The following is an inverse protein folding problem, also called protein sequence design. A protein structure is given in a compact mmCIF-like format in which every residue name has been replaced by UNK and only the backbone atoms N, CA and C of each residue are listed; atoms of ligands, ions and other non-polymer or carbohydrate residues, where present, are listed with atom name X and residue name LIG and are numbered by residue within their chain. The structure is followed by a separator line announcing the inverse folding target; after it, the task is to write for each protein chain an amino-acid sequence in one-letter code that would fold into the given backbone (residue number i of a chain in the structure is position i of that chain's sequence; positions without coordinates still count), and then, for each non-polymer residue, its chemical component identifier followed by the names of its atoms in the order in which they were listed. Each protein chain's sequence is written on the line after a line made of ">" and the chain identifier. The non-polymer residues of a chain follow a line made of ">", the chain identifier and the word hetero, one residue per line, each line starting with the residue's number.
data_IF_659827725155
#
_entry.id   IF_659827725155
#
_cell.length_a   1.000
_cell.length_b   1.000
_cell.length_c   1.000
_cell.angle_alpha   90.00
_cell.angle_beta   90.00
_cell.angle_gamma   90.00
#
_symmetry.space_group_name_H-M   'P 1'
#
loop_
_entity.id
_entity.type
_entity.pdbx_description
1 polymer ?
#
# COMPACT_ATOMS: atom_id res chain seq x y z
N UNK A 1 17.17 -5.15 11.43
CA UNK A 1 16.59 -5.81 11.49
C UNK A 1 16.07 -5.70 10.02
N UNK A 2 14.79 -4.83 9.77
CA UNK A 2 14.59 -3.86 8.21
C UNK A 2 16.11 -3.67 7.40
N UNK A 3 15.81 -4.00 6.09
CA UNK A 3 16.92 -3.65 5.27
C UNK A 3 18.50 -4.75 5.61
N UNK A 4 18.26 -5.47 6.15
CA UNK A 4 19.40 -6.56 6.15
C UNK A 4 18.97 -7.57 5.37
N UNK A 5 20.34 -8.48 4.68
CA UNK A 5 19.71 -9.81 4.16
C UNK A 5 19.31 -10.52 4.95
N UNK A 6 18.20 -11.18 4.97
CA UNK A 6 17.58 -12.23 5.03
C UNK A 6 18.80 -13.93 5.42
N UNK A 7 18.91 -14.61 6.57
CA UNK A 7 19.23 -15.43 6.54
C UNK A 7 19.20 -16.29 5.64
N UNK A 8 19.49 -17.38 5.58
CA UNK A 8 19.25 -18.62 4.25
C UNK A 8 18.18 -19.37 5.39
N UNK A 9 16.87 -19.61 4.34
CA UNK A 9 15.59 -19.40 5.02
C UNK A 9 15.43 -21.00 5.52
N UNK A 10 15.44 -21.28 6.64
CA UNK A 10 14.70 -22.76 6.68
C UNK A 10 13.21 -23.61 6.21
N UNK A 11 12.87 -24.68 6.81
CA UNK A 11 11.79 -25.30 6.01
C UNK A 11 10.07 -24.33 6.20
N UNK A 12 10.04 -24.11 7.70
CA UNK A 12 9.94 -23.11 8.43
C UNK A 12 9.03 -22.01 7.90
N UNK A 13 10.48 -21.20 7.73
CA UNK A 13 10.67 -19.89 7.38
C UNK A 13 10.18 -19.60 5.92
N UNK A 14 11.00 -20.74 5.45
CA UNK A 14 10.20 -20.50 3.91
C UNK A 14 8.73 -20.87 3.52
N UNK A 15 8.27 -21.90 4.32
CA UNK A 15 6.51 -21.73 4.04
C UNK A 15 5.64 -20.32 4.55
N UNK A 16 6.50 -19.73 6.25
CA UNK A 16 5.99 -18.39 6.37
C UNK A 16 5.90 -17.04 5.21
N UNK A 17 6.97 -17.52 4.22
CA UNK A 17 7.98 -16.59 3.33
C UNK A 17 6.41 -16.73 2.30
N UNK A 18 6.19 -17.68 1.88
CA UNK A 18 5.05 -18.00 0.66
C UNK A 18 3.94 -17.94 1.24
N UNK A 19 3.47 -18.03 2.28
CA UNK A 19 2.01 -17.43 3.11
C UNK A 19 1.81 -16.05 2.96
N UNK A 20 2.79 -15.63 3.58
CA UNK A 20 3.02 -13.90 3.52
C UNK A 20 2.53 -13.20 2.09
N UNK A 21 3.49 -13.81 1.13
CA UNK A 21 3.51 -13.62 -0.20
C UNK A 21 2.20 -13.84 -1.23
N UNK A 22 1.71 -15.16 -0.70
CA UNK A 22 0.64 -15.67 -1.41
C UNK A 22 -0.56 -14.37 -0.58
N UNK A 23 -0.79 -14.21 0.89
CA UNK A 23 -1.42 -13.49 1.32
C UNK A 23 -1.56 -12.03 0.81
N UNK A 24 -0.42 -11.07 0.47
CA UNK A 24 -0.09 -9.59 -0.24
C UNK A 24 -0.67 -9.64 -1.78
N UNK A 25 -0.10 -10.96 -2.22
CA UNK A 25 -0.83 -10.86 -3.85
C UNK A 25 -2.46 -11.22 -4.28
N UNK A 26 -2.84 -11.97 -3.22
CA UNK A 26 -4.17 -12.25 -3.18
C UNK A 26 -4.72 -11.07 -3.15
N UNK A 27 -4.66 -9.93 -1.79
CA UNK A 27 -5.05 -9.32 -1.41
C UNK A 27 -5.20 -8.08 -2.65
N UNK A 28 -4.03 -7.95 -3.66
CA UNK A 28 -3.67 -7.60 -4.85
C UNK A 28 -4.48 -7.64 -5.89
N UNK A 29 -4.69 -9.03 -5.81
CA UNK A 29 -5.94 -9.47 -6.91
C UNK A 29 -7.16 -9.41 -6.64
N UNK A 30 -7.19 -9.54 -5.67
CA UNK A 30 -8.98 -9.43 -5.28
C UNK A 30 -9.33 -7.94 -5.21
N UNK A 31 -8.60 -7.26 -4.85
CA UNK A 31 -8.99 -5.87 -4.58
C UNK A 31 -8.76 -5.35 -6.74
N UNK A 32 -8.10 -5.65 -7.27
CA UNK A 32 -8.04 -5.31 -8.52
C UNK A 32 -9.16 -6.26 -9.63
N UNK A 33 -10.06 -7.23 -9.43
CA UNK A 33 -10.46 -8.04 -9.70
C UNK A 33 -12.09 -7.67 -9.06
N UNK A 34 -12.34 -6.56 -8.03
CA UNK A 34 -13.52 -6.62 -7.17
C UNK A 34 -13.83 -7.73 -6.49
N UNK A 35 -13.12 -8.64 -5.90
CA UNK A 35 -13.52 -9.80 -5.42
C UNK A 35 -13.30 -9.69 -3.73
N UNK A 36 -14.38 -8.91 -3.33
CA UNK A 36 -14.36 -8.12 -2.04
C UNK A 36 -14.88 -9.03 -0.53
N UNK A 37 -15.32 -9.70 -1.00
CA UNK A 37 -15.27 -10.79 0.06
C UNK A 37 -14.67 -11.48 0.49
N UNK A 38 -13.37 -11.92 -0.42
CA UNK A 38 -12.43 -12.66 -0.68
C UNK A 38 -11.38 -11.56 -0.38
N UNK A 39 -11.32 -10.46 -0.64
CA UNK A 39 -10.52 -9.17 0.25
C UNK A 39 -10.64 -8.68 1.39
N UNK A 40 -12.04 -8.90 1.92
CA UNK A 40 -12.02 -9.27 3.32
C UNK A 40 -11.19 -9.98 4.17
N UNK A 41 -11.03 -11.32 4.22
CA UNK A 41 -10.54 -12.04 4.73
C UNK A 41 -8.61 -12.20 4.77
N UNK A 42 -8.37 -11.00 3.98
CA UNK A 42 -6.56 -10.76 4.11
C UNK A 42 -6.37 -10.07 5.72
N UNK A 43 -7.57 -9.28 5.89
CA UNK A 43 -7.67 -8.03 6.64
C UNK A 43 -7.42 -8.90 8.27
N UNK A 44 -6.66 -8.27 9.45
CA UNK A 44 -6.95 -8.75 10.57
C UNK A 44 -8.62 -7.22 11.12
N UNK A 45 -9.07 -8.54 12.01
CA UNK A 45 -10.29 -7.79 12.70
C UNK A 45 -9.94 -6.09 12.82
N UNK A 46 -8.91 -5.83 13.93
CA UNK A 46 -8.41 -4.62 14.07
C UNK A 46 -7.25 -4.15 13.23
N UNK A 47 -7.04 -4.47 11.89
CA UNK A 47 -6.28 -3.62 10.76
C UNK A 47 -6.50 -2.44 10.29
N UNK A 48 -5.42 -1.76 10.03
CA UNK A 48 -5.38 -0.10 9.82
C UNK A 48 -4.82 0.04 8.56
N UNK A 49 -5.83 0.54 7.50
CA UNK A 49 -5.49 1.01 6.36
C UNK A 49 -5.16 3.00 6.43
N UNK A 50 -4.15 3.21 5.94
CA UNK A 50 -3.59 4.47 5.49
C UNK A 50 -2.82 4.62 4.30
N UNK A 51 -4.06 5.48 3.48
CA UNK A 51 -3.55 5.94 2.20
C UNK A 51 -3.87 7.06 1.68
N UNK A 52 -3.57 7.81 0.45
CA UNK A 52 -3.55 8.85 -0.17
C UNK A 52 -5.58 9.17 -0.27
N UNK A 53 -6.02 8.72 -0.64
CA UNK A 53 -7.70 9.05 -0.22
C UNK A 53 -8.62 8.34 0.87
N UNK A 54 -7.65 7.00 1.54
CA UNK A 54 -8.45 6.54 2.76
C UNK A 54 -7.73 6.58 3.91
N UNK A 55 -8.23 6.31 4.84
CA UNK A 55 -7.74 6.29 6.54
C UNK A 55 -8.81 5.50 7.26
N UNK A 56 -8.89 4.41 7.48
CA UNK A 56 -9.65 4.05 8.93
C UNK A 56 -9.55 1.90 8.69
N UNK A 57 -10.37 1.37 8.80
CA UNK A 57 -10.25 -0.44 9.39
C UNK A 57 -9.87 -0.95 7.81
N UNK A 58 -10.11 -2.01 7.48
CA UNK A 58 -9.27 -3.25 6.78
C UNK A 58 -10.87 -3.42 6.23
N UNK A 59 -11.87 -3.51 6.90
CA UNK A 59 -13.30 -3.76 6.44
C UNK A 59 -13.90 -2.61 5.49
N UNK A 60 -13.77 -1.65 6.44
CA UNK A 60 -13.87 0.04 6.02
C UNK A 60 -13.38 0.40 4.84
N UNK A 61 -12.18 0.27 4.30
CA UNK A 61 -11.39 -0.09 3.18
C UNK A 61 -11.53 -1.02 2.04
N UNK A 62 -12.22 -2.11 2.47
CA UNK A 62 -12.95 -3.26 0.95
C UNK A 62 -14.22 -2.74 0.92
N UNK A 63 -15.13 -2.07 1.56
CA UNK A 63 -16.12 -1.43 1.30
C UNK A 63 -15.85 -0.05 0.45
N UNK A 64 -15.28 0.77 1.08
CA UNK A 64 -15.09 2.06 0.16
C UNK A 64 -14.29 1.80 -1.01
N UNK A 65 -13.46 0.82 -1.06
CA UNK A 65 -13.06 0.22 -2.07
C UNK A 65 -14.16 -0.18 -3.41
N UNK A 66 -15.08 -1.67 -3.02
CA UNK A 66 -15.94 -1.39 -3.38
C UNK A 66 -17.59 -0.25 -4.21
N UNK A 67 -17.67 0.84 -3.29
CA UNK A 67 -17.82 1.46 -3.38
C UNK A 67 -17.70 3.04 -4.63
N UNK A 68 -16.43 2.76 -4.84
CA UNK A 68 -15.42 3.61 -5.83
C UNK A 68 -16.00 2.99 -6.82
N UNK A 69 -16.21 1.64 -7.20
CA UNK A 69 -16.42 1.30 -8.58
C UNK A 69 -15.58 1.40 -9.64
N UNK A 70 -14.32 1.67 -9.65
CA UNK A 70 -13.76 1.83 -10.53
C UNK A 70 -12.21 0.90 -10.48
N UNK A 71 -11.96 0.72 -12.36
CA UNK A 71 -11.48 -0.49 -12.56
C UNK A 71 -9.61 0.61 -12.52
N UNK A 72 -9.15 0.03 -11.11
CA UNK A 72 -7.63 0.82 -10.84
C UNK A 72 -6.38 -0.25 -10.12
N UNK A 73 -5.87 -1.14 -11.94
CA UNK A 73 -4.98 -2.27 -11.54
C UNK A 73 -3.81 -1.65 -10.98
N UNK A 74 -3.24 -2.67 -10.26
CA UNK A 74 -1.71 -1.99 -9.92
C UNK A 74 -1.05 -3.12 -10.29
N UNK A 75 0.35 -2.33 -11.56
CA UNK A 75 1.61 -3.04 -11.80
C UNK A 75 2.46 -3.87 -10.79
N UNK A 76 2.47 -4.80 -10.65
CA UNK A 76 3.23 -5.15 -9.40
C UNK A 76 4.77 -6.05 -9.85
N UNK A 77 6.00 -4.68 -9.14
CA UNK A 77 7.55 -5.41 -9.49
C UNK A 77 7.97 -6.65 -8.36
N UNK A 78 8.52 -5.64 -7.51
CA UNK A 78 9.41 -6.62 -6.92
C UNK A 78 8.80 -6.21 -5.26
N UNK A 79 9.16 -7.58 -4.41
CA UNK A 79 8.58 -7.46 -2.88
C UNK A 79 9.31 -7.84 -2.16
N UNK A 80 9.72 -7.39 -1.18
CA UNK A 80 11.10 -7.84 -0.04
C UNK A 80 10.33 -7.61 0.94
N UNK A 81 10.68 -9.13 2.14
CA UNK A 81 9.83 -8.51 3.16
C UNK A 81 11.25 -9.42 4.54
N UNK A 82 10.67 -8.95 5.22
CA UNK A 82 11.37 -8.98 6.74
C UNK A 82 10.12 -9.70 7.76
N UNK A 83 10.68 -11.01 8.41
CA UNK A 83 9.82 -10.97 9.29
C UNK A 83 10.55 -11.74 10.81
N UNK A 84 9.94 -11.79 11.92
CA UNK A 84 9.86 -11.83 12.99
C UNK A 84 9.25 -12.67 14.10
N UNK A 85 9.19 -13.85 14.15
CA UNK A 85 8.09 -14.99 15.05
C UNK A 85 6.70 -14.76 14.03
N UNK A 86 5.90 -13.62 14.80
CA UNK A 86 4.52 -13.41 14.60
C UNK A 86 4.63 -12.29 14.03
N UNK A 87 5.54 -11.06 13.50
CA UNK A 87 5.49 -10.46 13.00
C UNK A 87 6.20 -10.60 11.33
N UNK A 88 5.57 -9.72 10.42
CA UNK A 88 6.58 -9.60 9.10
C UNK A 88 6.30 -7.74 8.56
N UNK A 89 6.78 -7.74 8.02
CA UNK A 89 7.06 -6.14 7.10
C UNK A 89 6.99 -6.63 5.38
N UNK A 90 6.13 -6.31 4.54
CA UNK A 90 6.81 -6.66 3.45
C UNK A 90 6.27 -5.34 2.95
N UNK A 91 7.74 -4.89 1.87
CA UNK A 91 7.21 -3.79 0.47
C UNK A 91 7.11 -4.22 -0.74
N UNK A 92 6.20 -3.79 -0.85
CA UNK A 92 5.50 -4.22 -2.38
C UNK A 92 5.78 -2.85 -3.68
N UNK A 93 7.02 -3.11 -4.42
CA UNK A 93 7.17 -1.67 -5.30
C UNK A 93 5.74 -1.93 -6.21
N UNK A 94 5.27 -1.50 -6.41
CA UNK A 94 3.67 -0.92 -7.63
C UNK A 94 3.67 0.25 -8.47
N UNK A 95 2.80 0.36 -9.43
CA UNK A 95 2.56 1.42 -10.18
C UNK A 95 0.74 1.18 -10.11
N UNK A 96 0.14 2.20 -9.49
CA UNK A 96 -1.16 2.62 -9.33
C UNK A 96 -1.48 3.01 -10.58
N UNK A 97 -2.62 2.21 -11.22
CA UNK A 97 -2.85 2.28 -12.58
C UNK A 97 -4.36 2.91 -12.50
N UNK A 98 -4.97 4.09 -13.32
CA UNK A 98 -6.58 4.59 -13.93
C UNK A 98 -6.75 5.71 -14.52
N UNK A 99 -7.71 5.58 -14.80
CA UNK A 99 -8.29 6.23 -16.37
C UNK A 99 -9.27 7.38 -15.46
N UNK A 100 -8.66 8.87 -15.98
CA UNK A 100 -9.64 9.94 -15.64
C UNK A 100 -10.26 10.88 -16.88
N UNK A 101 -11.78 11.37 -16.80
CA UNK A 101 -11.72 12.63 -17.58
C UNK A 101 -11.15 14.02 -16.71
N UNK A 102 -9.98 14.87 -17.77
CA UNK A 102 -9.75 16.09 -17.42
C UNK A 102 -9.93 16.74 -18.17
N UNK A 103 -11.02 17.80 -18.27
CA UNK A 103 -11.20 18.80 -19.08
C UNK A 103 -11.66 18.27 -20.38
N UNK A 104 -12.27 17.19 -20.33
CA UNK A 104 -12.78 16.58 -21.51
C UNK A 104 -11.90 15.63 -22.23
N UNK A 105 -10.94 14.91 -21.42
CA UNK A 105 -9.36 14.61 -21.88
C UNK A 105 -9.23 13.46 -21.37
N UNK A 106 -9.37 11.60 -21.66
CA UNK A 106 -9.05 10.53 -21.14
C UNK A 106 -7.70 10.52 -20.63
N UNK A 107 -7.27 10.56 -19.48
CA UNK A 107 -5.86 10.46 -18.84
C UNK A 107 -5.39 9.31 -18.53
N UNK A 108 -4.53 9.01 -18.59
CA UNK A 108 -3.85 7.46 -17.79
C UNK A 108 -3.24 8.23 -16.58
N UNK A 109 -3.64 7.82 -15.53
CA UNK A 109 -2.74 8.09 -14.33
C UNK A 109 -1.49 6.62 -14.23
N UNK A 110 -0.30 6.91 -14.38
CA UNK A 110 0.35 5.89 -13.38
C UNK A 110 1.45 6.54 -12.11
N UNK A 111 0.93 5.74 -10.93
CA UNK A 111 1.61 6.38 -9.68
C UNK A 111 2.69 5.63 -9.20
N UNK A 112 3.60 5.88 -9.06
CA UNK A 112 4.95 4.45 -8.63
C UNK A 112 4.86 4.53 -7.39
N UNK A 113 4.86 3.58 -6.50
CA UNK A 113 4.72 3.95 -5.17
C UNK A 113 5.36 2.45 -4.25
N UNK A 114 5.38 2.46 -2.87
CA UNK A 114 5.90 1.29 -2.20
C UNK A 114 4.52 0.55 -1.70
N UNK A 115 3.40 -0.11 -1.55
CA UNK A 115 2.76 -0.46 -1.11
C UNK A 115 3.36 -1.71 0.45
N UNK A 116 3.18 -0.62 1.57
CA UNK A 116 3.81 -0.90 3.30
C UNK A 116 2.88 -2.17 3.30
N UNK A 117 3.40 -3.30 3.59
CA UNK A 117 2.53 -4.37 4.46
C UNK A 117 3.05 -4.62 6.47
N UNK A 118 2.28 -4.69 6.94
CA UNK A 118 2.70 -4.84 8.24
C UNK A 118 1.79 -6.15 8.57
N UNK A 119 2.11 -7.31 8.54
CA UNK A 119 1.18 -8.67 8.87
C UNK A 119 1.62 -9.37 10.56
N UNK A 120 0.46 -9.61 10.65
CA UNK A 120 0.49 -10.74 12.57
C UNK A 120 0.10 -12.05 11.83
N UNK A 121 0.65 -13.11 12.69
CA UNK A 121 -0.07 -14.10 12.71
C UNK A 121 -0.61 -14.65 13.87
N UNK A 122 -1.98 -14.89 13.76
CA UNK A 122 -2.78 -14.99 14.66
C UNK A 122 -2.28 -16.48 15.41
N UNK A 123 -3.58 -16.84 16.34
CA UNK A 123 -3.07 -18.37 17.37
C UNK A 123 -3.01 -19.49 17.07
N UNK A 124 -3.78 -19.64 15.29
CA UNK A 124 -3.77 -20.62 14.20
C UNK A 124 -2.66 -20.70 13.20
N UNK A 125 -1.65 -19.81 13.33
CA UNK A 125 -0.38 -20.10 12.64
C UNK A 125 -0.76 -19.15 11.23
N UNK A 126 -1.97 -18.55 11.37
CA UNK A 126 -2.81 -18.11 9.91
C UNK A 126 -2.12 -16.59 9.86
N UNK A 127 -1.50 -15.80 8.79
CA UNK A 127 -1.13 -14.87 8.55
C UNK A 127 -2.03 -13.80 7.97
N UNK A 128 -1.87 -12.44 8.67
CA UNK A 128 -3.39 -11.58 7.82
C UNK A 128 -2.76 -10.42 7.83
N UNK A 129 -3.21 -9.38 7.13
CA UNK A 129 -2.57 -7.98 7.10
C UNK A 129 -2.93 -6.99 7.99
N UNK A 130 -2.50 -6.86 9.15
CA UNK A 130 -2.73 -5.80 10.42
C UNK A 130 -2.81 -3.98 9.80
N UNK A 131 -1.85 -3.97 9.33
CA UNK A 131 -1.43 -2.32 8.55
C UNK A 131 -1.26 -2.37 6.96
N UNK A 132 -2.05 -1.86 6.13
CA UNK A 132 -1.63 -1.36 4.84
C UNK A 132 -1.28 0.36 5.13
N UNK A 133 -0.16 0.54 4.06
CA UNK A 133 -0.12 2.09 4.02
C UNK A 133 0.78 2.09 2.43
N UNK A 134 0.93 3.42 1.80
CA UNK A 134 1.98 3.67 0.87
C UNK A 134 3.29 4.97 1.25
N UNK A 135 4.49 4.47 0.03
CA UNK A 135 5.67 5.42 0.40
C UNK A 135 5.48 5.70 -1.20
N UNK A 136 4.79 7.23 -1.58
CA UNK A 136 4.78 7.56 -2.91
C UNK A 136 5.66 7.71 -3.37
N UNK A 137 6.12 7.22 -4.38
CA UNK A 137 8.00 7.41 -5.45
C UNK A 137 7.48 9.00 -6.15
N UNK A 138 6.69 8.56 -7.04
CA UNK A 138 6.36 9.88 -8.21
C UNK A 138 5.32 9.51 -9.33
N UNK A 139 4.72 10.11 -10.19
CA UNK A 139 3.35 9.85 -11.18
C UNK A 139 3.71 10.58 -12.11
N UNK A 140 2.54 10.57 -13.12
CA UNK A 140 2.40 11.29 -14.17
C UNK A 140 1.30 11.15 -14.62
N UNK A 141 0.55 11.50 -15.42
CA UNK A 141 -0.98 12.14 -15.86
C UNK A 141 -0.64 12.30 -17.62
N UNK A 142 -0.73 11.59 -18.16
CA UNK A 142 -0.61 11.30 -19.99
C UNK A 142 -1.88 11.29 -20.64
N UNK A 143 -2.42 12.13 -21.63
CA UNK A 143 -3.80 11.50 -22.64
C UNK A 143 -3.40 10.65 -23.00
N UNK A 144 -4.66 9.51 -22.72
CA UNK A 144 -4.69 7.65 -23.19
C UNK A 144 -4.73 8.02 -25.13
N UNK A 145 -5.01 8.86 -25.55
CA UNK A 145 -4.98 9.07 -26.86
C UNK A 145 -3.75 10.71 -27.19
N UNK A 146 -3.14 10.69 -28.19
CA UNK A 146 -2.24 11.72 -28.42
C UNK A 146 -2.75 12.88 -28.56
N UNK A 147 -2.98 13.66 -27.83
CA UNK A 147 -3.97 15.35 -27.88
C UNK A 147 -3.16 15.67 -27.09
N UNK A 148 -3.00 17.44 -27.23
CA UNK A 148 -2.79 18.49 -26.64
C UNK A 148 -3.83 18.97 -25.53
N UNK A 149 -3.64 19.22 -24.34
CA UNK A 149 -4.26 19.51 -23.34
C UNK A 149 -3.92 20.46 -22.49
N UNK A 150 -4.75 21.66 -21.90
CA UNK A 150 -3.90 22.53 -20.75
C UNK A 150 -3.91 22.56 -19.91
N UNK A 151 -3.00 21.68 -18.92
CA UNK A 151 -2.94 21.61 -17.36
C UNK A 151 -1.44 22.41 -17.22
N UNK A 152 -1.42 23.52 -16.66
CA UNK A 152 -0.35 24.35 -16.07
C UNK A 152 -0.01 24.08 -14.82
N UNK A 153 1.46 23.94 -14.68
CA UNK A 153 1.96 23.48 -13.59
C UNK A 153 1.28 24.17 -12.33
N UNK A 154 0.74 25.35 -12.24
CA UNK A 154 0.30 26.06 -10.83
C UNK A 154 -1.03 25.27 -10.65
N UNK A 155 -2.01 23.94 -11.62
CA UNK A 155 -2.87 23.41 -11.01
C UNK A 155 -2.42 21.79 -10.25
N UNK A 156 -0.89 21.59 -10.17
CA UNK A 156 -0.43 21.06 -9.26
C UNK A 156 0.46 21.50 -8.43
N UNK A 157 0.81 22.69 -7.83
CA UNK A 157 1.24 23.61 -6.86
C UNK A 157 1.18 23.13 -5.24
N UNK A 158 -0.30 23.26 -5.44
CA UNK A 158 -0.57 22.42 -3.81
C UNK A 158 -0.32 21.63 -3.42
N UNK A 159 -0.13 20.67 -4.26
CA UNK A 159 0.36 19.07 -4.34
C UNK A 159 1.96 19.01 -3.80
N UNK A 160 1.71 17.21 -3.32
CA UNK A 160 2.94 16.74 -2.54
C UNK A 160 3.68 16.04 -4.37
N UNK A 161 4.72 16.89 -4.70
CA UNK A 161 5.65 16.24 -5.60
C UNK A 161 5.40 15.16 -5.76
N UNK A 162 6.01 13.67 -5.06
CA UNK A 162 5.35 12.53 -5.06
C UNK A 162 4.07 11.72 -5.29
N UNK A 163 3.49 12.40 -5.14
CA UNK A 163 1.72 11.97 -5.70
C UNK A 163 1.05 13.42 -6.22
N UNK A 164 1.41 14.26 -7.26
CA UNK A 164 0.82 15.32 -7.04
C UNK A 164 -0.46 14.74 -8.26
N UNK A 165 -0.30 14.18 -9.38
CA UNK A 165 -0.73 13.79 -10.65
C UNK A 165 -1.81 13.09 -10.05
N UNK A 166 -1.54 12.12 -9.12
CA UNK A 166 -2.66 11.07 -8.35
C UNK A 166 -3.58 11.89 -7.44
N UNK A 167 -2.93 12.91 -6.80
CA UNK A 167 -3.69 13.96 -5.79
C UNK A 167 -4.83 14.77 -6.67
N UNK A 168 -4.40 15.31 -7.55
CA UNK A 168 -4.75 16.35 -8.83
C UNK A 168 -6.41 15.20 -9.01
N UNK A 169 -6.23 14.07 -9.78
CA UNK A 169 -6.84 13.09 -10.59
C UNK A 169 -7.95 12.60 -9.85
N UNK A 170 -7.30 12.42 -8.23
CA UNK A 170 -8.56 11.73 -7.07
C UNK A 170 -9.41 13.17 -6.80
N UNK A 171 -9.10 14.36 -6.67
CA UNK A 171 -9.58 15.32 -6.32
C UNK A 171 -10.28 15.47 -7.36
N UNK A 172 -10.34 15.47 -8.87
CA UNK A 172 -11.09 15.47 -9.78
C UNK A 172 -12.61 14.28 -9.46
N UNK A 173 -12.27 13.05 -9.06
CA UNK A 173 -13.14 12.34 -8.73
C UNK A 173 -13.77 12.45 -7.59
N UNK A 174 -13.68 13.92 -6.93
CA UNK A 174 -14.47 14.26 -5.41
C UNK A 174 -13.99 13.08 -4.47
N UNK A 175 -12.89 12.82 -4.33
CA UNK A 175 -11.70 12.00 -3.02
C UNK A 175 -11.09 13.48 -2.39
N UNK A 176 -11.48 13.40 -0.88
CA UNK A 176 -10.49 14.00 -0.36
C UNK A 176 -9.48 13.03 0.05
N UNK A 177 -7.74 13.77 0.01
CA UNK A 177 -6.78 13.29 -0.44
C UNK A 177 -5.91 14.05 0.66
N UNK A 178 -5.08 12.97 1.70
CA UNK A 178 -4.33 13.00 2.25
C UNK A 178 -2.64 13.17 1.51
N UNK A 179 -2.64 14.67 2.37
CA UNK A 179 -1.14 15.19 2.05
C UNK A 179 -0.06 14.57 2.96
N UNK A 180 0.13 14.19 3.97
CA UNK A 180 0.65 13.89 5.12
C UNK A 180 1.39 12.48 5.11
N UNK A 181 0.95 11.84 3.90
CA UNK A 181 1.78 10.61 3.47
C UNK A 181 3.65 10.35 3.43
N UNK A 182 3.78 9.28 3.92
CA UNK A 182 5.08 9.43 3.14
C UNK A 182 5.48 9.43 1.84
N UNK A 183 6.49 9.95 1.36
CA UNK A 183 7.01 10.35 -0.05
C UNK A 183 8.53 10.75 -0.16
N UNK A 184 8.91 10.46 -1.58
CA UNK A 184 10.02 10.31 -1.57
C UNK A 184 10.76 11.87 -1.38
N UNK A 185 9.85 12.98 -1.35
CA UNK A 185 10.07 14.10 -1.97
C UNK A 185 10.22 14.74 -0.54
N UNK A 186 10.06 13.91 0.90
CA UNK A 186 10.34 14.26 2.20
C UNK A 186 10.95 13.15 2.57
N UNK A 187 12.19 12.78 2.52
CA UNK A 187 13.28 11.58 2.69
C UNK A 187 12.92 11.27 3.98
N UNK A 188 13.29 12.18 4.82
CA UNK A 188 13.19 12.40 6.73
C UNK A 188 12.12 11.40 7.70
N UNK A 189 11.14 11.86 6.39
CA UNK A 189 9.69 11.52 6.85
C UNK A 189 9.99 9.80 6.12
N UNK A 190 10.26 9.39 5.40
CA UNK A 190 10.33 8.04 4.95
C UNK A 190 11.15 7.45 5.91
N UNK A 191 12.58 7.92 6.29
CA UNK A 191 13.37 7.84 7.08
C UNK A 191 12.80 6.99 8.51
N UNK A 192 12.10 8.45 8.95
CA UNK A 192 11.02 8.09 10.34
C UNK A 192 10.31 6.96 10.18
N UNK A 193 9.38 6.80 9.07
CA UNK A 193 8.71 5.70 9.18
C UNK A 193 9.10 4.36 8.96
N UNK A 194 10.25 4.34 8.34
CA UNK A 194 10.97 3.38 8.08
C UNK A 194 11.59 2.74 9.43
N UNK A 195 11.97 3.65 10.64
CA UNK A 195 12.69 3.40 11.69
C UNK A 195 11.35 2.96 12.93
N UNK A 196 10.12 2.98 12.38
CA UNK A 196 8.83 2.99 13.34
C UNK A 196 8.68 1.31 12.55
N UNK A 197 8.71 1.14 11.43
CA UNK A 197 8.18 -0.74 11.07
C UNK A 197 9.55 -1.34 11.61
N UNK A 198 11.00 -0.77 11.42
CA UNK A 198 11.85 -1.81 12.03
C UNK A 198 11.69 -1.82 13.83
N UNK A 199 11.29 -0.87 14.49
CA UNK A 199 11.00 -1.36 16.02
C UNK A 199 9.70 -2.00 15.78
N UNK A 200 8.53 -1.91 15.38
CA UNK A 200 7.58 -2.37 15.09
C UNK A 200 7.78 -3.58 15.16
N UNK A 201 8.34 -4.52 13.94
CA UNK A 201 8.60 -5.40 13.69
C UNK A 201 10.04 -6.18 14.71
N UNK A 202 10.55 -5.47 15.64
CA UNK A 202 11.36 -6.64 16.51
C UNK A 202 10.75 -6.13 17.53
N UNK A 203 9.75 -5.50 18.16
CA UNK A 203 9.63 -5.56 19.55
C UNK A 203 8.82 -6.91 20.05
N UNK A 204 9.25 -7.23 21.03
CA UNK A 204 8.78 -8.51 22.01
C UNK A 204 7.13 -8.78 22.05
N UNK A 205 6.64 -9.37 21.92
CA UNK A 205 5.40 -9.61 22.20
C UNK A 205 5.21 -9.73 24.02
N UNK A 206 4.19 -8.89 24.78
CA UNK A 206 4.35 -8.97 26.34
C UNK A 206 3.87 -10.32 26.96
N UNK A 207 3.24 -11.23 26.16
CA UNK A 207 3.08 -12.53 26.56
C UNK A 207 4.32 -13.32 26.84
N UNK A 208 5.40 -13.42 26.48
CA UNK A 208 6.99 -14.21 26.71
C UNK A 208 7.57 -13.56 28.11
N UNK A 209 7.07 -12.40 28.87
CA UNK A 209 8.12 -12.55 30.04
C UNK A 209 6.71 -13.46 31.46
N UNK A 210 5.53 -13.79 30.84
CA UNK A 210 4.66 -14.98 32.14
C UNK A 210 5.16 -16.28 31.99
N UNK A 211 6.15 -16.78 30.90
CA UNK A 211 6.48 -18.21 31.01
C UNK A 211 8.06 -18.54 31.61
N UNK A 212 8.60 -17.69 32.72
CA UNK A 212 9.91 -18.05 33.12
C UNK A 212 9.67 -18.13 34.79
#
# INVERSE_FOLDING_TARGET
>A
MLFERNKPYTQETLLDKENILELIQFERFCRDNALWDSMRTCFAKDSHVNISWFNGTGEEFVSSSEAMNRYAPHQIYNTQMWFNNHRAVAIMQATIQFRVDIKNVEMQLDSDTKIIYCLEKDNDDVWYISHLSCIYEKDKLTPVIPTTINLPNSEFSEYRESYACLSYALNELGYDVNHDLPGIDRPDEVNKYYRQLDKWLTEKDDDEEEKH
#
